data_IF_422528644244
#
_entry.id   IF_422528644244
#
_cell.length_a   1.000
_cell.length_b   1.000
_cell.length_c   1.000
_cell.angle_alpha   90.00
_cell.angle_beta   90.00
_cell.angle_gamma   90.00
#
_symmetry.space_group_name_H-M   'P 1'
#
loop_
_entity.id
_entity.type
_entity.pdbx_description
1 polymer ?
#
# COMPACT_ATOMS: atom_id res chain seq x y z
N UNK A 1 -47.58 7.08 1.47
CA UNK A 1 -46.56 7.14 1.31
C UNK A 1 -46.04 8.76 1.10
N UNK A 2 -45.62 9.48 1.91
CA UNK A 2 -45.23 10.62 1.90
C UNK A 2 -44.05 11.08 0.43
N UNK A 3 -43.87 11.89 -0.46
CA UNK A 3 -42.99 12.36 -1.01
C UNK A 3 -41.86 12.22 -0.88
N UNK A 4 -40.60 11.84 -1.31
CA UNK A 4 -39.45 12.27 -0.65
C UNK A 4 -39.04 13.55 -1.34
N UNK A 5 -39.36 14.62 -0.30
CA UNK A 5 -39.09 16.50 -1.02
C UNK A 5 -37.85 16.95 -1.72
N UNK A 6 -36.29 16.20 -1.22
CA UNK A 6 -35.38 15.84 -1.37
C UNK A 6 -34.84 15.69 -3.19
N UNK A 7 -35.86 14.70 -3.48
CA UNK A 7 -35.83 14.39 -5.26
C UNK A 7 -36.97 14.83 -5.94
N UNK A 8 -37.18 16.17 -5.72
CA UNK A 8 -38.28 16.76 -6.24
C UNK A 8 -37.17 18.17 -6.51
N UNK A 9 -36.20 18.66 -6.05
CA UNK A 9 -35.26 19.19 -6.65
C UNK A 9 -34.72 19.23 -7.99
N UNK A 10 -34.12 20.03 -8.91
CA UNK A 10 -33.55 20.06 -10.35
C UNK A 10 -32.66 19.51 -9.98
N UNK A 11 -31.84 19.37 -10.85
CA UNK A 11 -30.54 17.56 -10.96
C UNK A 11 -29.27 18.93 -10.12
N UNK A 12 -29.19 19.57 -10.91
CA UNK A 12 -27.43 20.34 -10.27
C UNK A 12 -28.04 20.83 -8.51
N UNK A 13 -29.06 21.29 -8.05
CA UNK A 13 -28.90 21.75 -6.58
C UNK A 13 -29.43 20.72 -5.80
N UNK A 14 -29.62 19.13 -6.04
CA UNK A 14 -29.67 17.79 -5.57
C UNK A 14 -28.62 17.21 -5.41
N UNK A 15 -27.48 17.28 -6.84
CA UNK A 15 -26.14 17.52 -6.44
C UNK A 15 -25.47 17.91 -5.15
N UNK A 16 -25.82 19.61 -5.46
CA UNK A 16 -24.97 20.00 -4.76
C UNK A 16 -25.45 19.84 -2.94
N UNK A 17 -26.68 19.83 -3.19
CA UNK A 17 -27.04 18.88 -1.42
C UNK A 17 -26.03 17.55 -0.70
N UNK A 18 -26.19 17.18 -1.74
CA UNK A 18 -25.44 15.21 -1.75
C UNK A 18 -23.92 16.02 -1.39
N UNK A 19 -23.44 16.61 -2.13
CA UNK A 19 -21.90 16.87 -1.82
C UNK A 19 -21.64 17.20 -0.43
N UNK A 20 -22.52 18.50 0.17
CA UNK A 20 -22.10 18.91 1.80
C UNK A 20 -23.10 17.71 2.30
N UNK A 21 -23.40 16.48 2.16
CA UNK A 21 -23.82 15.82 3.33
C UNK A 21 -22.57 14.83 3.87
N UNK A 22 -22.78 14.62 5.14
CA UNK A 22 -21.76 13.35 5.59
C UNK A 22 -21.80 12.75 4.72
N UNK A 23 -20.95 11.27 4.91
CA UNK A 23 -20.62 9.70 3.99
C UNK A 23 -22.02 9.17 4.55
N UNK A 24 -22.15 9.39 5.80
CA UNK A 24 -23.38 8.46 6.88
C UNK A 24 -24.77 8.86 5.98
N UNK A 25 -24.73 10.26 6.30
CA UNK A 25 -26.03 10.52 5.16
C UNK A 25 -26.53 10.69 4.18
N UNK A 26 -25.20 10.39 3.14
CA UNK A 26 -25.14 10.22 1.33
C UNK A 26 -25.66 8.43 1.36
N UNK A 27 -24.66 7.76 2.73
CA UNK A 27 -25.37 6.21 2.79
C UNK A 27 -26.61 5.91 2.44
N UNK A 28 -27.03 6.67 3.35
CA UNK A 28 -28.37 6.52 4.32
C UNK A 28 -29.30 7.10 2.92
N UNK A 29 -29.29 8.08 2.61
CA UNK A 29 -30.33 8.57 1.23
C UNK A 29 -29.99 7.47 -0.02
N UNK A 30 -28.46 7.09 -0.51
CA UNK A 30 -28.58 6.33 -1.12
C UNK A 30 -29.65 4.99 -1.22
N UNK A 31 -29.58 4.28 -0.41
CA UNK A 31 -30.61 3.25 0.19
C UNK A 31 -32.35 3.61 0.23
N UNK A 32 -32.50 4.88 0.11
CA UNK A 32 -34.13 5.58 0.36
C UNK A 32 -34.21 4.55 -0.94
N UNK A 33 -33.99 5.24 -2.22
CA UNK A 33 -34.63 4.36 -3.47
C UNK A 33 -33.63 4.59 -4.73
N UNK A 34 -33.78 3.44 -5.50
CA UNK A 34 -32.92 3.36 -6.87
C UNK A 34 -32.59 4.84 -7.52
N UNK A 35 -33.63 6.06 -7.23
CA UNK A 35 -33.55 7.35 -7.76
C UNK A 35 -32.20 8.14 -6.99
N UNK A 36 -32.67 8.02 -5.66
CA UNK A 36 -31.22 8.44 -4.63
C UNK A 36 -29.98 7.77 -5.47
N UNK A 37 -29.83 6.33 -4.95
CA UNK A 37 -28.78 5.90 -5.24
C UNK A 37 -27.97 6.27 -6.74
N UNK A 38 -28.77 6.38 -7.77
CA UNK A 38 -28.80 7.32 -9.39
C UNK A 38 -27.72 8.52 -8.87
N UNK A 39 -28.47 9.67 -7.77
CA UNK A 39 -28.33 10.68 -7.26
C UNK A 39 -26.81 10.78 -6.75
N UNK A 40 -26.93 9.81 -6.25
CA UNK A 40 -25.50 9.92 -5.01
C UNK A 40 -24.32 9.51 -6.35
N UNK A 41 -24.53 8.40 -6.73
CA UNK A 41 -23.38 8.02 -8.24
C UNK A 41 -23.14 8.93 -8.95
N UNK A 42 -24.32 10.37 -9.10
CA UNK A 42 -23.76 11.22 -10.19
C UNK A 42 -23.38 12.14 -9.23
N UNK A 43 -23.33 12.23 -7.75
CA UNK A 43 -22.26 13.10 -7.32
C UNK A 43 -20.91 12.67 -6.51
N UNK A 44 -20.83 11.71 -6.37
CA UNK A 44 -19.82 11.06 -5.79
C UNK A 44 -18.96 11.33 -6.40
N UNK A 45 -18.25 11.32 -7.85
CA UNK A 45 -17.16 11.75 -8.66
C UNK A 45 -15.77 10.56 -7.80
N UNK A 46 -14.53 11.60 -7.92
CA UNK A 46 -13.43 10.55 -7.31
C UNK A 46 -13.08 10.81 -5.74
N UNK A 47 -14.24 11.65 -5.60
CA UNK A 47 -14.50 11.84 -3.76
C UNK A 47 -14.25 10.82 -2.39
N UNK A 48 -14.82 8.93 -2.74
CA UNK A 48 -14.77 8.38 -2.17
C UNK A 48 -13.45 7.51 -2.18
N UNK A 49 -13.18 6.82 -1.23
CA UNK A 49 -12.27 5.45 -1.14
C UNK A 49 -12.74 4.19 -0.20
N UNK A 50 -12.69 2.87 -0.83
CA UNK A 50 -13.61 1.98 -0.36
C UNK A 50 -11.76 1.19 0.33
N UNK A 51 -12.14 0.63 1.57
CA UNK A 51 -11.05 0.06 2.20
C UNK A 51 -11.49 -1.36 2.64
N UNK A 52 -10.57 -1.95 2.51
CA UNK A 52 -11.16 -3.95 2.69
C UNK A 52 -10.59 -4.24 3.77
N UNK A 53 -10.19 -4.90 5.36
CA UNK A 53 -10.08 -5.34 5.81
C UNK A 53 -10.47 -6.54 6.13
N UNK A 54 -9.44 -8.10 5.67
CA UNK A 54 -9.98 -9.14 5.99
C UNK A 54 -9.04 -9.82 7.03
N UNK A 55 -9.74 -9.88 7.93
CA UNK A 55 -8.81 -10.59 9.68
C UNK A 55 -9.98 -11.18 9.81
N UNK A 56 -9.71 -11.68 11.34
CA UNK A 56 -10.78 -12.31 12.08
C UNK A 56 -12.12 -11.92 11.82
N UNK A 57 -11.77 -10.69 12.25
CA UNK A 57 -13.46 -10.08 11.63
C UNK A 57 -13.00 -9.41 10.69
N UNK A 58 -14.13 -9.25 9.34
CA UNK A 58 -13.74 -8.27 8.25
C UNK A 58 -14.69 -7.20 8.58
N UNK A 59 -13.83 -6.15 8.06
CA UNK A 59 -13.77 -4.86 8.31
C UNK A 59 -14.13 -4.05 6.62
N UNK A 60 -15.22 -3.30 6.31
CA UNK A 60 -14.95 -2.43 5.60
C UNK A 60 -15.23 -0.78 5.42
N UNK A 61 -14.04 -0.03 5.25
CA UNK A 61 -14.65 1.37 5.61
C UNK A 61 -14.65 2.26 3.85
N UNK A 62 -16.12 2.87 4.15
CA UNK A 62 -16.04 4.02 2.88
C UNK A 62 -15.54 5.21 3.86
N UNK A 63 -14.56 5.63 2.99
CA UNK A 63 -13.97 6.84 3.40
C UNK A 63 -14.20 8.10 2.47
N UNK A 64 -15.02 9.31 3.01
CA UNK A 64 -14.85 10.36 1.75
C UNK A 64 -13.00 11.09 1.81
N UNK A 65 -12.79 11.26 0.92
CA UNK A 65 -11.29 12.27 1.03
C UNK A 65 -11.53 13.68 1.15
N UNK A 66 -12.90 13.89 1.54
CA UNK A 66 -13.40 15.57 1.92
C UNK A 66 -13.21 15.21 3.57
N UNK A 67 -12.17 15.68 4.36
CA UNK A 67 -12.14 15.99 6.05
C UNK A 67 -12.22 14.34 6.74
N UNK A 68 -11.05 14.17 7.58
CA UNK A 68 -10.65 13.08 8.61
C UNK A 68 -11.38 12.19 9.00
N UNK A 69 -12.68 12.55 9.60
CA UNK A 69 -14.19 12.29 10.28
C UNK A 69 -14.90 11.66 9.68
N UNK A 70 -14.96 12.07 7.53
CA UNK A 70 -16.26 11.62 7.07
C UNK A 70 -16.09 10.09 6.50
N UNK A 71 -16.42 9.37 7.47
CA UNK A 71 -15.84 7.43 7.49
C UNK A 71 -17.53 7.39 7.56
N UNK A 72 -17.68 5.49 7.01
CA UNK A 72 -18.21 4.44 7.79
C UNK A 72 -17.62 3.22 7.92
N UNK A 73 -18.09 2.88 8.62
CA UNK A 73 -17.10 1.43 9.10
C UNK A 73 -18.23 0.55 9.13
N UNK A 74 -18.29 -0.92 8.11
CA UNK A 74 -18.58 -2.01 8.30
C UNK A 74 -17.75 -3.17 8.68
N UNK A 75 -19.10 -3.63 10.10
CA UNK A 75 -18.05 -4.78 10.65
C UNK A 75 -19.45 -6.14 10.37
N UNK A 76 -18.11 -7.33 10.14
CA UNK A 76 -18.86 -8.35 9.99
C UNK A 76 -18.29 -9.37 11.23
N UNK A 77 -19.08 -10.02 12.21
CA UNK A 77 -18.88 -10.12 13.49
C UNK A 77 -19.15 -11.99 13.95
N UNK A 78 -18.79 -12.32 14.30
CA UNK A 78 -19.87 -13.68 14.63
C UNK A 78 -20.31 -13.73 15.95
N UNK A 79 -21.56 -13.59 15.90
CA UNK A 79 -22.67 -13.24 17.30
C UNK A 79 -21.90 -14.68 18.31
N UNK A 80 -22.01 -14.77 19.98
CA UNK A 80 -23.14 -15.08 20.37
C UNK A 80 -23.30 -14.02 21.81
N UNK A 81 -22.31 -12.78 22.17
CA UNK A 81 -22.43 -12.21 23.05
C UNK A 81 -21.85 -10.62 22.61
N UNK A 82 -22.69 -9.75 22.39
CA UNK A 82 -22.31 -8.56 22.97
C UNK A 82 -23.46 -8.03 24.07
N UNK A 83 -23.28 -7.35 24.81
CA UNK A 83 -23.62 -6.81 26.23
C UNK A 83 -24.46 -5.16 25.40
N UNK A 84 -25.46 -5.43 25.51
CA UNK A 84 -26.15 -4.11 25.33
C UNK A 84 -25.24 -2.39 24.81
N UNK A 85 -24.09 -2.52 26.61
CA UNK A 85 -23.78 -1.30 26.41
C UNK A 85 -22.23 -1.10 25.40
N UNK A 86 -22.25 -1.86 24.60
CA UNK A 86 -21.39 -1.77 23.57
C UNK A 86 -21.98 -1.28 22.35
N UNK A 87 -23.07 -1.53 22.01
CA UNK A 87 -23.97 -0.92 20.88
C UNK A 87 -24.32 0.25 21.10
N UNK A 88 -23.77 1.38 21.69
CA UNK A 88 -23.64 2.63 21.70
C UNK A 88 -22.90 3.95 21.85
N UNK A 89 -21.59 3.75 21.28
CA UNK A 89 -20.67 4.69 21.35
C UNK A 89 -19.88 5.45 19.92
N UNK A 90 -20.04 4.77 18.71
CA UNK A 90 -20.12 4.98 17.85
C UNK A 90 -21.43 4.63 16.11
N UNK A 91 -22.04 5.65 16.42
CA UNK A 91 -23.05 5.64 14.99
C UNK A 91 -22.67 5.93 13.91
N UNK A 92 -21.04 5.44 13.07
CA UNK A 92 -20.22 5.91 12.06
C UNK A 92 -20.53 4.13 12.12
N UNK A 93 -20.79 2.98 12.93
CA UNK A 93 -20.53 2.07 12.52
C UNK A 93 -21.44 0.84 12.36
N UNK A 94 -21.59 0.13 11.07
CA UNK A 94 -23.03 -1.01 10.56
C UNK A 94 -22.18 -2.09 10.53
N UNK A 95 -23.13 -3.02 11.43
CA UNK A 95 -22.83 -4.34 12.23
C UNK A 95 -23.45 -5.71 11.00
N UNK A 96 -22.93 -6.96 10.57
CA UNK A 96 -23.70 -7.47 9.72
C UNK A 96 -23.27 -8.81 10.59
N UNK A 97 -24.37 -9.87 11.14
CA UNK A 97 -23.70 -11.24 11.36
C UNK A 97 -23.60 -11.81 10.36
N UNK A 98 -22.10 -12.51 10.56
CA UNK A 98 -21.29 -13.01 10.03
C UNK A 98 -20.98 -14.26 10.30
N UNK A 99 -20.91 -15.77 9.60
CA UNK A 99 -20.87 -17.00 10.44
C UNK A 99 -19.30 -17.33 9.87
N UNK A 100 -18.07 -17.10 10.58
CA UNK A 100 -17.22 -17.30 10.78
C UNK A 100 -16.79 -18.85 9.62
N UNK A 101 -15.79 -18.74 8.97
CA UNK A 101 -15.40 -19.83 7.53
C UNK A 101 -16.00 -20.12 7.15
N UNK A 102 -17.51 -19.10 6.85
CA UNK A 102 -18.09 -19.77 5.81
C UNK A 102 -17.45 -19.92 4.23
N UNK A 103 -16.65 -19.17 3.80
CA UNK A 103 -15.44 -19.17 2.66
C UNK A 103 -16.41 -18.28 1.93
N UNK A 104 -17.94 -17.79 1.65
CA UNK A 104 -18.41 -17.18 0.57
C UNK A 104 -17.94 -15.95 0.61
N UNK A 105 -18.18 -15.31 1.67
CA UNK A 105 -18.25 -13.72 1.63
C UNK A 105 -19.53 -12.94 0.77
N UNK A 106 -20.58 -13.43 1.06
CA UNK A 106 -21.86 -13.12 0.12
C UNK A 106 -22.42 -11.61 0.35
N UNK A 107 -22.02 -11.32 1.44
CA UNK A 107 -22.58 -10.13 2.69
C UNK A 107 -21.62 -8.98 2.44
N UNK A 108 -20.72 -9.54 2.09
CA UNK A 108 -19.31 -8.56 1.93
C UNK A 108 -18.81 -8.00 0.06
N UNK A 109 -19.45 -9.22 -0.56
CA UNK A 109 -19.21 -9.01 -1.98
C UNK A 109 -20.13 -8.25 -2.24
N UNK A 110 -21.43 -8.49 -1.78
CA UNK A 110 -22.91 -7.79 -2.10
C UNK A 110 -22.32 -5.99 -1.91
N UNK A 111 -22.01 -5.73 -0.88
CA UNK A 111 -21.16 -4.69 -0.28
C UNK A 111 -20.73 -4.21 -0.93
N UNK A 112 -19.86 -4.54 -1.25
CA UNK A 112 -18.23 -4.42 -2.33
C UNK A 112 -19.34 -3.70 -3.24
N UNK A 113 -20.03 -4.17 -4.44
CA UNK A 113 -20.38 -4.49 -5.40
C UNK A 113 -21.49 -2.97 -5.08
N UNK A 114 -22.26 -3.27 -4.36
CA UNK A 114 -23.06 -1.59 -3.99
C UNK A 114 -22.53 -0.48 -3.68
N UNK A 115 -21.27 -0.76 -2.90
CA UNK A 115 -20.48 0.30 -2.42
C UNK A 115 -19.53 1.19 -3.73
N UNK A 116 -19.08 0.35 -4.21
CA UNK A 116 -18.39 0.93 -5.76
C UNK A 116 -19.22 1.21 -6.98
N UNK A 117 -20.61 0.78 -7.08
CA UNK A 117 -21.45 1.47 -8.22
C UNK A 117 -21.81 2.29 -7.20
N UNK A 118 -22.23 2.64 -6.57
CA UNK A 118 -23.47 3.76 -5.61
C UNK A 118 -22.33 4.90 -5.78
N UNK A 119 -21.10 4.64 -5.33
CA UNK A 119 -19.88 5.75 -4.84
C UNK A 119 -18.82 6.11 -5.83
N UNK A 120 -18.78 5.29 -6.93
CA UNK A 120 -17.84 5.30 -7.84
C UNK A 120 -16.74 5.54 -7.71
N UNK A 121 -16.34 4.66 -6.47
CA UNK A 121 -14.99 4.74 -6.01
C UNK A 121 -13.87 3.58 -6.18
N UNK A 122 -12.91 4.20 -6.25
CA UNK A 122 -11.51 3.09 -6.13
C UNK A 122 -11.70 2.54 -4.70
N UNK A 123 -10.76 1.06 -4.99
CA UNK A 123 -10.55 0.44 -4.05
C UNK A 123 -9.07 1.31 -3.13
N UNK A 124 -9.22 1.63 -2.46
CA UNK A 124 -7.79 2.50 -1.71
C UNK A 124 -7.17 1.51 -1.52
N UNK A 125 -7.62 0.59 -0.72
CA UNK A 125 -6.55 -0.26 0.67
C UNK A 125 -7.41 -1.69 0.36
N UNK A 126 -6.80 -2.74 0.30
CA UNK A 126 -6.71 -4.13 0.41
C UNK A 126 -6.24 -4.52 1.63
N UNK A 127 -6.65 -5.07 2.71
CA UNK A 127 -5.20 -5.91 3.38
C UNK A 127 -5.83 -7.26 4.16
N UNK A 128 -4.92 -8.21 4.42
CA UNK A 128 -5.09 -9.39 4.26
C UNK A 128 -3.89 -9.69 5.64
N UNK A 129 -5.21 -10.55 6.06
CA UNK A 129 -4.17 -11.27 7.79
C UNK A 129 -3.86 -12.80 6.98
N UNK A 130 -2.22 -12.94 7.11
CA UNK A 130 -1.67 -14.52 6.58
C UNK A 130 -2.32 -15.52 7.47
N UNK A 131 -3.21 -15.23 8.30
CA UNK A 131 -3.83 -17.12 9.51
C UNK A 131 -4.74 -17.21 8.19
N UNK A 132 -5.63 -16.84 7.30
CA UNK A 132 -6.43 -16.84 6.77
C UNK A 132 -6.51 -18.16 6.01
N UNK A 133 -7.23 -19.65 6.25
CA UNK A 133 -7.08 -20.50 5.41
C UNK A 133 -6.89 -20.40 4.09
N UNK A 134 -6.57 -21.19 2.67
CA UNK A 134 -6.67 -20.74 1.70
C UNK A 134 -8.55 -21.10 0.64
N UNK A 135 -8.88 -21.64 1.67
CA UNK A 135 -10.45 -21.73 1.47
C UNK A 135 -11.49 -20.54 1.75
N UNK A 136 -10.53 -19.59 2.25
CA UNK A 136 -11.46 -18.98 3.17
C UNK A 136 -10.77 -17.22 1.89
N UNK A 137 -9.30 -17.28 1.67
CA UNK A 137 -9.45 -16.45 0.98
C UNK A 137 -9.57 -16.55 -0.59
N UNK A 138 -9.36 -17.53 -0.92
CA UNK A 138 -9.79 -18.03 -2.61
C UNK A 138 -11.31 -17.37 -2.93
N UNK A 139 -12.56 -17.47 -2.79
CA UNK A 139 -13.80 -16.97 -3.25
C UNK A 139 -13.64 -15.87 -3.67
N UNK A 140 -12.73 -14.87 -2.36
CA UNK A 140 -12.93 -13.52 -2.49
C UNK A 140 -12.03 -12.91 -3.35
N UNK A 141 -10.70 -13.54 -3.43
CA UNK A 141 -9.87 -13.04 -4.79
C UNK A 141 -10.60 -13.19 -6.05
N UNK A 142 -11.13 -13.79 -5.90
CA UNK A 142 -11.46 -15.07 -7.60
C UNK A 142 -12.77 -13.68 -8.06
N UNK A 143 -13.67 -13.12 -6.83
CA UNK A 143 -14.95 -12.19 -7.18
C UNK A 143 -14.32 -10.36 -7.05
N UNK A 144 -12.51 -10.39 -6.83
CA UNK A 144 -12.00 -9.35 -7.26
C UNK A 144 -11.74 -9.28 -9.01
N UNK A 145 -11.00 -10.60 -8.94
CA UNK A 145 -10.97 -10.70 -10.21
C UNK A 145 -11.52 -10.49 -11.42
N UNK A 146 -12.84 -11.60 -11.53
CA UNK A 146 -14.55 -11.41 -11.68
C UNK A 146 -14.74 -9.91 -12.21
N UNK A 147 -14.34 -9.01 -11.43
CA UNK A 147 -15.06 -8.03 -10.63
C UNK A 147 -14.66 -6.76 -12.01
N UNK A 148 -12.84 -7.01 -12.24
CA UNK A 148 -11.85 -6.36 -12.27
C UNK A 148 -11.69 -4.81 -11.52
N UNK A 149 -11.90 -4.81 -10.40
CA UNK A 149 -11.16 -4.22 -9.50
C UNK A 149 -9.96 -3.55 -9.94
N UNK A 150 -9.53 -2.28 -9.40
CA UNK A 150 -7.90 -1.72 -9.13
C UNK A 150 -7.95 -1.38 -7.96
N UNK A 151 -7.11 -1.78 -7.41
CA UNK A 151 -6.02 -1.74 -5.76
C UNK A 151 -5.12 -0.74 -5.80
N UNK A 152 -5.04 0.53 -5.24
CA UNK A 152 -4.01 1.55 -4.68
C UNK A 152 -3.14 1.41 -4.06
N UNK A 153 -3.72 0.49 -2.93
CA UNK A 153 -2.50 -0.26 -1.70
C UNK A 153 -3.51 -1.93 -2.01
N UNK A 154 -2.07 -2.87 -1.87
CA UNK A 154 -2.74 -4.01 -1.63
C UNK A 154 -1.58 -4.62 -0.14
N UNK A 155 -1.74 -4.97 0.96
CA UNK A 155 -0.96 -5.22 2.13
C UNK A 155 -1.14 -6.56 2.39
N UNK A 156 -0.16 -7.19 2.84
CA UNK A 156 -0.32 -8.82 3.71
C UNK A 156 0.14 -8.49 5.27
N UNK A 157 -0.68 -8.78 6.35
CA UNK A 157 -0.21 -8.23 7.60
C UNK A 157 -0.43 -9.52 8.12
N UNK A 158 0.90 -9.77 8.94
CA UNK A 158 1.02 -10.72 10.01
C UNK A 158 0.17 -12.16 10.21
N UNK A 159 1.31 -13.19 10.16
CA UNK A 159 1.20 -14.72 9.58
C UNK A 159 1.83 -15.70 8.42
N UNK A 160 1.33 -16.02 7.85
CA UNK A 160 2.05 -16.75 6.38
C UNK A 160 1.06 -16.84 5.31
N UNK A 161 1.59 -16.66 4.23
CA UNK A 161 1.03 -16.63 3.39
C UNK A 161 1.16 -17.59 2.42
N UNK A 162 0.46 -18.48 1.50
CA UNK A 162 0.98 -19.74 0.81
C UNK A 162 1.75 -18.98 -0.56
N UNK A 163 2.43 -19.38 -0.81
CA UNK A 163 3.10 -19.66 -2.15
C UNK A 163 2.35 -19.48 -3.74
N UNK A 164 1.45 -20.37 -3.64
CA UNK A 164 0.30 -20.69 -4.98
C UNK A 164 -0.62 -19.37 -4.73
N UNK A 165 -1.38 -18.75 -3.70
CA UNK A 165 -1.92 -17.75 -3.28
C UNK A 165 -1.25 -16.13 -3.62
N UNK A 166 -0.22 -16.36 -3.27
CA UNK A 166 0.42 -14.92 -3.52
C UNK A 166 0.85 -14.74 -4.93
N UNK A 167 1.20 -16.05 -5.64
CA UNK A 167 1.84 -15.85 -6.85
C UNK A 167 0.42 -15.78 -7.79
N UNK A 168 -0.41 -16.51 -7.51
CA UNK A 168 -1.95 -15.94 -7.86
C UNK A 168 -2.31 -14.48 -7.89
N UNK A 169 -2.20 -14.17 -6.48
CA UNK A 169 -2.63 -12.40 -6.42
C UNK A 169 -1.60 -11.38 -7.28
N UNK A 170 -0.10 -11.75 -7.20
CA UNK A 170 0.31 -11.02 -8.07
C UNK A 170 0.32 -10.82 -9.96
N UNK A 171 -0.24 -12.17 -9.99
CA UNK A 171 0.03 -12.35 -11.40
C UNK A 171 -1.64 -11.83 -12.43
N UNK A 172 -2.64 -11.62 -11.12
CA UNK A 172 -4.01 -11.41 -11.72
C UNK A 172 -4.22 -9.94 -11.11
N UNK A 173 -3.81 -9.60 -9.87
CA UNK A 173 -4.11 -8.15 -9.19
C UNK A 173 -3.40 -6.65 -9.95
N UNK A 174 -3.68 -5.84 -10.72
CA UNK A 174 -3.56 -4.21 -10.51
C UNK A 174 -3.29 -3.91 -9.22
N UNK A 175 -1.89 -3.35 -8.91
CA UNK A 175 -2.13 -2.87 -7.94
C UNK A 175 -0.39 -2.05 -8.13
N UNK A 176 -1.45 -0.51 -7.15
CA UNK A 176 0.50 0.70 -7.44
C UNK A 176 1.03 0.58 -6.57
N UNK A 177 0.87 -0.12 -4.99
CA UNK A 177 1.67 -0.45 -3.85
C UNK A 177 1.27 -1.54 -3.41
N UNK A 178 2.30 -2.25 -2.73
CA UNK A 178 2.39 -3.21 -2.37
C UNK A 178 3.09 -3.56 -0.64
N UNK A 179 2.51 -3.56 0.03
CA UNK A 179 2.90 -3.62 1.42
C UNK A 179 2.90 -5.25 1.96
N UNK A 180 4.51 -5.63 2.45
CA UNK A 180 4.05 -6.90 2.68
C UNK A 180 5.23 -7.18 4.20
N UNK A 181 4.02 -6.79 5.33
CA UNK A 181 3.85 -6.77 6.65
C UNK A 181 4.39 -8.20 7.33
N UNK A 182 4.78 -9.41 6.35
CA UNK A 182 4.63 -11.03 6.83
C UNK A 182 5.32 -11.48 7.22
N UNK A 183 5.98 -12.56 8.03
CA UNK A 183 6.57 -13.42 8.14
C UNK A 183 6.31 -14.51 7.16
N UNK A 184 6.86 -14.58 5.83
CA UNK A 184 6.62 -15.59 5.12
C UNK A 184 7.25 -16.65 5.50
N UNK A 185 6.79 -17.61 5.95
CA UNK A 185 7.80 -19.07 6.04
C UNK A 185 7.04 -19.66 4.80
N UNK A 186 8.00 -20.15 4.10
CA UNK A 186 8.33 -20.75 3.25
C UNK A 186 7.88 -20.26 1.66
N UNK A 187 8.44 -19.19 1.35
CA UNK A 187 8.71 -18.61 -0.07
C UNK A 187 9.83 -19.38 -0.33
N UNK A 188 9.72 -20.62 -1.10
CA UNK A 188 10.16 -21.22 -1.80
C UNK A 188 10.53 -20.81 -3.55
N UNK A 189 9.40 -20.01 -3.29
CA UNK A 189 8.88 -19.39 -5.20
C UNK A 189 10.20 -18.39 -5.32
N UNK A 190 11.24 -19.29 -6.12
CA UNK A 190 11.95 -18.36 -7.04
C UNK A 190 10.97 -17.53 -8.37
N UNK A 191 10.03 -18.17 -8.61
CA UNK A 191 9.51 -17.60 -9.83
C UNK A 191 7.85 -16.28 -9.75
N UNK A 192 8.24 -15.52 -9.03
CA UNK A 192 7.21 -14.31 -9.49
C UNK A 192 7.98 -12.93 -9.95
N UNK A 193 6.90 -12.41 -10.32
CA UNK A 193 7.42 -11.11 -10.54
C UNK A 193 6.34 -9.96 -9.76
N UNK A 194 7.30 -8.96 -9.41
CA UNK A 194 7.14 -7.51 -8.71
C UNK A 194 6.97 -6.87 -9.32
N UNK A 195 6.44 -5.69 -10.01
CA UNK A 195 6.20 -4.48 -10.65
C UNK A 195 5.32 -3.61 -10.04
N UNK A 196 5.52 -2.51 -9.25
CA UNK A 196 4.80 -1.21 -8.76
C UNK A 196 4.99 0.00 -8.53
N UNK A 197 4.68 0.62 -8.09
CA UNK A 197 5.14 1.88 -7.76
C UNK A 197 6.07 1.74 -6.63
N UNK A 198 5.40 1.37 -5.39
CA UNK A 198 5.85 1.15 -4.50
C UNK A 198 5.60 0.23 -3.88
N UNK A 199 7.22 -0.33 -3.00
CA UNK A 199 7.30 -1.70 -2.45
C UNK A 199 7.46 -1.32 -0.96
N UNK A 200 6.64 -2.25 -0.02
CA UNK A 200 7.61 -2.43 1.18
C UNK A 200 7.09 -3.89 1.93
N UNK A 201 8.67 -4.08 2.54
CA UNK A 201 8.82 -5.26 3.06
C UNK A 201 9.05 -5.22 4.59
N UNK A 202 8.36 -5.71 5.48
CA UNK A 202 8.62 -5.81 6.51
C UNK A 202 8.58 -7.05 7.40
N UNK A 203 9.22 -7.31 8.60
CA UNK A 203 9.41 -8.72 9.07
C UNK A 203 9.68 -9.91 7.81
N UNK A 204 10.59 -9.57 7.07
CA UNK A 204 10.85 -10.05 5.89
C UNK A 204 12.31 -11.00 5.65
N UNK A 205 12.37 -11.36 6.54
CA UNK A 205 13.53 -12.68 6.28
C UNK A 205 13.59 -13.36 5.45
N UNK A 206 12.38 -13.65 4.82
CA UNK A 206 12.36 -14.17 2.63
C UNK A 206 13.00 -13.83 1.97
N UNK A 207 12.94 -12.07 1.94
CA UNK A 207 13.36 -11.25 0.78
C UNK A 207 14.72 -11.12 1.32
N UNK A 208 15.25 -12.64 -0.10
CA UNK A 208 16.64 -12.64 -0.34
C UNK A 208 17.03 -11.64 -1.97
N UNK A 209 18.36 -11.40 -1.99
CA UNK A 209 18.92 -10.94 -2.97
C UNK A 209 18.36 -11.35 -4.20
N UNK A 210 18.13 -12.89 -4.77
CA UNK A 210 17.37 -13.35 -5.28
C UNK A 210 16.17 -12.86 -5.53
N UNK A 211 15.24 -12.69 -5.00
CA UNK A 211 13.93 -12.49 -4.81
C UNK A 211 14.08 -10.61 -5.16
N UNK A 212 15.14 -9.95 -4.45
CA UNK A 212 15.00 -8.83 -4.73
C UNK A 212 15.49 -8.44 -6.10
N UNK A 213 16.38 -8.82 -6.63
CA UNK A 213 17.00 -8.41 -8.39
C UNK A 213 15.64 -8.82 -9.52
N UNK A 214 14.27 -9.83 -9.29
CA UNK A 214 13.25 -10.03 -9.65
C UNK A 214 12.05 -8.80 -9.17
N UNK A 215 12.71 -7.69 -8.47
CA UNK A 215 11.18 -7.28 -8.17
C UNK A 215 11.89 -5.63 -9.19
N UNK A 216 10.79 -4.92 -9.41
CA UNK A 216 10.85 -3.28 -9.88
C UNK A 216 10.07 -2.87 -9.15
N UNK A 217 10.48 -1.40 -8.88
CA UNK A 217 9.76 -0.69 -7.74
C UNK A 217 10.27 0.60 -8.22
N UNK A 218 9.40 1.73 -8.26
CA UNK A 218 10.49 3.26 -7.81
C UNK A 218 10.44 3.45 -6.36
N UNK A 219 9.61 3.15 -5.45
CA UNK A 219 9.85 3.41 -4.10
C UNK A 219 9.99 2.54 -3.31
N UNK A 220 11.35 2.19 -2.37
CA UNK A 220 11.44 0.92 -1.40
C UNK A 220 11.85 0.78 -0.18
N UNK A 221 10.67 0.22 0.32
CA UNK A 221 11.33 -0.05 1.97
C UNK A 221 11.53 -1.17 2.05
N UNK A 222 12.54 -1.99 2.33
CA UNK A 222 13.25 -3.01 2.17
C UNK A 222 13.67 -3.73 3.07
N UNK A 223 12.97 -4.58 3.97
CA UNK A 223 14.46 -5.37 4.80
C UNK A 223 13.89 -6.64 3.86
N UNK A 224 15.70 -6.90 3.96
CA UNK A 224 16.16 -7.89 3.39
C UNK A 224 17.48 -8.98 4.29
N UNK A 225 17.06 -10.04 4.11
CA UNK A 225 18.20 -11.23 4.66
C UNK A 225 18.76 -11.35 3.81
N UNK A 226 20.37 -10.00 3.59
CA UNK A 226 21.25 -10.37 2.93
C UNK A 226 22.72 -9.66 3.94
N UNK A 227 23.83 -10.58 3.53
CA UNK A 227 25.23 -10.32 4.36
C UNK A 227 26.28 -9.19 3.55
N UNK A 228 26.82 -8.52 3.53
CA UNK A 228 27.29 -7.46 2.61
C UNK A 228 28.28 -8.06 1.43
N UNK A 229 28.90 -9.18 0.92
CA UNK A 229 28.98 -9.50 -0.05
C UNK A 229 27.47 -9.29 -1.09
N UNK A 230 26.55 -10.23 -0.38
CA UNK A 230 25.23 -10.01 -1.30
C UNK A 230 24.47 -8.43 -1.30
N UNK A 231 24.63 -7.68 -0.40
CA UNK A 231 24.12 -6.42 -1.03
C UNK A 231 25.17 -5.66 -1.83
N UNK A 232 26.64 -5.88 -1.99
CA UNK A 232 27.22 -5.14 -2.97
C UNK A 232 26.98 -5.94 -4.27
N UNK A 233 26.54 -7.30 -4.31
CA UNK A 233 25.84 -7.70 -5.60
C UNK A 233 24.61 -6.83 -6.19
N UNK A 234 23.87 -6.62 -5.21
CA UNK A 234 22.56 -5.54 -5.26
C UNK A 234 22.94 -4.31 -5.93
N UNK A 235 23.99 -3.70 -5.08
CA UNK A 235 24.41 -2.21 -5.65
C UNK A 235 25.15 -2.19 -6.80
N UNK A 236 25.66 -3.73 -7.21
CA UNK A 236 26.43 -3.72 -9.11
C UNK A 236 25.37 -4.25 -9.85
N UNK A 237 24.40 -5.12 -9.73
CA UNK A 237 23.22 -5.16 -10.76
C UNK A 237 22.88 -3.69 -10.97
N UNK A 238 22.34 -2.73 -9.92
CA UNK A 238 21.48 -1.82 -10.19
C UNK A 238 22.58 -0.73 -11.29
N UNK A 239 23.73 -0.82 -10.94
CA UNK A 239 24.48 -0.19 -11.44
C UNK A 239 24.97 -0.51 -13.09
N UNK A 240 24.47 -2.05 -13.91
CA UNK A 240 24.64 -3.07 -14.43
C UNK A 240 22.75 -2.82 -15.15
N UNK A 241 21.97 -2.02 -14.64
CA UNK A 241 20.70 -1.83 -15.48
C UNK A 241 19.73 -2.25 -14.17
N UNK A 242 19.67 -3.13 -13.40
CA UNK A 242 18.72 -3.42 -12.43
C UNK A 242 17.69 -2.40 -11.96
N UNK A 243 16.44 -2.50 -12.10
CA UNK A 243 15.71 -1.94 -11.72
C UNK A 243 15.81 -0.36 -11.91
N UNK A 244 15.67 -0.26 -13.13
CA UNK A 244 15.81 1.48 -14.20
C UNK A 244 15.31 2.52 -13.34
N UNK A 245 13.82 2.06 -13.11
CA UNK A 245 12.50 3.11 -12.51
C UNK A 245 13.02 3.22 -10.79
N UNK A 246 13.93 2.80 -10.11
CA UNK A 246 14.41 2.87 -8.60
C UNK A 246 14.84 4.32 -8.75
N UNK A 247 13.72 5.22 -8.01
CA UNK A 247 14.16 6.28 -7.55
C UNK A 247 14.49 6.53 -6.14
N UNK A 248 14.19 6.08 -5.27
CA UNK A 248 14.42 5.81 -3.76
C UNK A 248 13.84 4.64 -3.18
N UNK A 249 15.04 4.28 -2.47
CA UNK A 249 14.69 3.01 -1.58
C UNK A 249 15.60 3.47 -0.14
N UNK A 250 15.13 2.69 0.76
CA UNK A 250 15.64 2.25 2.04
C UNK A 250 15.89 0.89 2.39
N UNK A 251 16.64 0.90 2.91
CA UNK A 251 17.49 -0.56 2.85
C UNK A 251 17.50 -1.30 4.37
N UNK A 252 16.68 -2.43 5.03
CA UNK A 252 17.02 -2.96 5.92
C UNK A 252 17.59 -4.17 6.08
N UNK A 253 18.89 -4.17 6.46
CA UNK A 253 19.53 -5.75 5.97
C UNK A 253 19.81 -5.86 7.40
N UNK A 254 19.06 -7.24 7.65
CA UNK A 254 19.28 -8.28 8.63
C UNK A 254 20.52 -8.81 9.29
N UNK A 255 21.45 -8.82 8.80
CA UNK A 255 22.73 -9.39 8.90
C UNK A 255 23.80 -8.38 8.72
N UNK A 256 24.44 -7.44 9.49
CA UNK A 256 25.17 -6.28 8.48
C UNK A 256 25.84 -5.72 10.38
N UNK A 257 26.99 -5.86 9.65
CA UNK A 257 28.05 -4.50 10.26
C UNK A 257 27.56 -3.23 9.71
N UNK A 258 27.42 -2.52 10.61
CA UNK A 258 27.66 -0.89 9.46
C UNK A 258 29.06 -0.38 9.46
N UNK A 259 29.81 -0.29 10.53
CA UNK A 259 30.79 0.01 10.83
C UNK A 259 31.98 -0.19 9.52
N UNK A 260 31.69 -1.33 8.99
CA UNK A 260 32.65 -1.96 8.30
C UNK A 260 32.22 -1.56 6.68
N UNK A 261 30.94 -1.24 6.59
CA UNK A 261 30.05 -1.25 5.12
C UNK A 261 30.62 -0.16 4.24
N UNK A 262 31.04 1.39 5.44
CA UNK A 262 31.30 2.27 4.09
C UNK A 262 32.86 2.03 3.99
N UNK A 263 33.73 1.57 4.32
CA UNK A 263 34.89 0.84 3.93
C UNK A 263 34.76 0.08 2.49
N UNK A 264 33.94 -0.90 2.81
CA UNK A 264 33.69 -2.04 1.33
C UNK A 264 33.28 -1.17 0.70
N UNK A 265 32.47 -0.17 0.76
CA UNK A 265 31.82 0.59 -0.60
C UNK A 265 32.80 0.92 -1.30
N UNK A 266 33.17 2.06 -0.90
CA UNK A 266 34.89 2.68 -1.27
C UNK A 266 35.81 2.07 -2.06
N UNK A 267 35.77 0.17 -1.40
CA UNK A 267 36.54 -0.36 -2.31
C UNK A 267 36.45 -1.01 -2.91
N UNK A 268 35.13 -1.33 -3.74
CA UNK A 268 34.28 -2.31 -4.52
C UNK A 268 33.84 -2.00 -5.21
N UNK A 269 33.32 -0.12 -5.58
CA UNK A 269 32.50 0.31 -5.92
C UNK A 269 33.08 1.59 -6.63
N UNK A 270 33.08 1.58 -7.65
CA UNK A 270 33.74 2.57 -8.21
C UNK A 270 32.72 3.83 -8.44
N UNK A 271 33.18 5.07 -7.52
CA UNK A 271 32.31 6.28 -6.69
C UNK A 271 33.48 7.09 -6.49
N UNK A 272 32.52 8.00 -5.42
CA UNK A 272 33.19 9.37 -4.78
C UNK A 272 32.45 9.01 -3.64
N UNK A 273 33.41 9.44 -2.17
CA UNK A 273 32.71 9.62 -0.78
C UNK A 273 32.39 11.26 -1.20
N UNK A 274 30.74 11.89 -0.61
CA UNK A 274 30.84 12.73 -0.48
C UNK A 274 31.01 13.33 1.27
N UNK A 275 31.23 14.35 1.65
CA UNK A 275 31.42 14.65 3.28
C UNK A 275 30.36 14.75 3.49
N UNK A 276 30.23 14.12 5.00
CA UNK A 276 29.07 14.13 6.25
C UNK A 276 28.63 15.53 6.19
N UNK A 277 29.29 16.46 6.32
CA UNK A 277 28.78 17.84 6.12
C UNK A 277 27.93 18.32 5.00
N UNK A 278 28.64 17.71 3.80
CA UNK A 278 27.65 18.09 2.51
C UNK A 278 25.85 17.33 2.61
N UNK A 279 25.24 18.74 3.13
CA UNK A 279 23.66 18.56 2.96
C UNK A 279 22.61 18.58 1.49
N UNK A 280 22.23 17.38 0.82
CA UNK A 280 21.81 17.50 -0.40
C UNK A 280 20.19 16.66 -0.13
N UNK A 281 19.01 17.91 -0.98
CA UNK A 281 17.78 17.97 -0.36
C UNK A 281 17.50 16.87 -1.79
N UNK A 282 16.71 15.55 -1.38
CA UNK A 282 16.17 14.58 -2.49
C UNK A 282 14.84 15.39 -2.33
N UNK A 283 14.76 15.45 -3.72
CA UNK A 283 12.94 15.67 -4.26
C UNK A 283 11.81 14.78 -3.48
N UNK A 284 11.01 15.54 -2.57
CA UNK A 284 10.21 14.57 -2.24
C UNK A 284 9.39 13.96 -3.10
N UNK A 285 9.02 12.57 -3.01
CA UNK A 285 7.99 11.58 -4.00
C UNK A 285 6.76 11.50 -2.75
N UNK A 286 5.78 12.20 -3.40
CA UNK A 286 4.51 11.63 -2.24
C UNK A 286 3.78 10.31 -2.70
N UNK A 287 4.10 9.45 -1.62
CA UNK A 287 3.34 8.29 -1.88
C UNK A 287 2.32 8.51 -0.55
N UNK A 288 1.14 7.27 -0.29
CA UNK A 288 0.37 7.76 1.09
C UNK A 288 1.05 6.14 2.08
N UNK A 289 2.38 5.73 1.67
CA UNK A 289 3.00 5.10 2.64
C UNK A 289 3.73 5.36 3.67
N UNK A 290 3.60 6.81 3.96
CA UNK A 290 4.65 8.01 4.77
C UNK A 290 6.54 7.48 4.44
N UNK A 291 6.95 7.50 3.16
CA UNK A 291 8.00 6.99 2.37
C UNK A 291 8.38 8.65 3.53
N UNK A 292 8.24 9.63 3.00
CA UNK A 292 8.32 10.92 3.48
C UNK A 292 8.48 11.30 4.62
N UNK A 293 9.06 10.22 5.23
CA UNK A 293 8.87 11.07 7.16
C UNK A 293 10.74 10.96 7.16
N UNK A 294 11.12 9.89 6.37
CA UNK A 294 13.02 9.74 6.40
C UNK A 294 12.88 10.70 5.41
N UNK A 295 14.13 11.15 5.74
CA UNK A 295 14.56 12.72 5.73
C UNK A 295 14.89 12.89 4.20
N UNK A 296 14.34 13.73 3.67
CA UNK A 296 14.35 14.90 2.38
C UNK A 296 15.49 15.27 2.29
N UNK A 297 16.71 15.22 3.31
CA UNK A 297 18.24 15.74 3.71
C UNK A 297 18.66 14.45 3.53
N UNK A 298 19.49 14.50 2.74
CA UNK A 298 20.98 13.39 2.42
C UNK A 298 22.17 13.79 3.37
N UNK A 299 22.59 13.28 4.45
CA UNK A 299 23.76 13.96 4.41
C UNK A 299 25.30 13.18 4.50
N UNK A 300 25.89 13.70 3.72
CA UNK A 300 27.28 12.58 3.03
C UNK A 300 26.75 11.66 2.29
N UNK A 301 27.52 10.31 2.04
CA UNK A 301 27.17 9.25 1.59
C UNK A 301 28.10 8.74 0.39
N UNK A 302 28.05 8.13 -0.39
CA UNK A 302 29.09 7.60 -1.28
C UNK A 302 28.36 7.16 -2.88
N UNK A 303 28.91 8.62 -3.49
CA UNK A 303 27.84 8.61 -5.18
C UNK A 303 28.73 7.85 -6.05
N UNK A 304 27.98 6.71 -6.86
CA UNK A 304 27.96 6.14 -7.95
C UNK A 304 27.55 6.02 -9.08
N UNK A 305 27.50 5.99 -10.11
CA UNK A 305 27.08 5.72 -11.30
C UNK A 305 26.62 4.74 -11.93
N UNK A 306 25.54 4.32 -12.89
CA UNK A 306 25.09 3.65 -13.71
C UNK A 306 25.47 3.64 -14.98
N UNK A 307 26.06 2.78 -15.30
CA UNK A 307 27.15 1.94 -16.39
C UNK A 307 26.34 2.65 -17.91
N UNK A 308 25.12 2.17 -17.84
CA UNK A 308 24.73 1.91 -19.09
C UNK A 308 24.42 4.02 -20.01
N UNK A 309 23.84 4.34 -18.71
CA UNK A 309 23.58 6.11 -18.65
C UNK A 309 23.54 7.16 -17.92
N UNK A 310 24.48 6.69 -16.88
CA UNK A 310 25.64 7.50 -16.35
C UNK A 310 24.64 8.73 -14.88
N UNK A 311 23.58 7.96 -14.88
CA UNK A 311 22.47 7.96 -13.65
C UNK A 311 23.12 8.09 -12.51
N UNK A 312 23.59 9.37 -11.64
CA UNK A 312 23.82 9.56 -10.50
C UNK A 312 23.32 9.27 -9.39
N UNK A 313 23.69 7.56 -8.49
CA UNK A 313 22.46 7.46 -6.89
C UNK A 313 24.24 7.92 -6.04
N UNK A 314 23.39 7.67 -4.74
CA UNK A 314 24.04 8.03 -3.30
C UNK A 314 23.77 7.26 -2.53
N UNK A 315 24.50 6.39 -2.10
CA UNK A 315 24.34 4.86 -1.11
C UNK A 315 24.85 5.69 0.47
N UNK A 316 23.84 5.88 1.60
CA UNK A 316 24.27 6.53 2.81
C UNK A 316 23.43 6.10 4.05
N UNK A 317 24.19 5.99 5.22
CA UNK A 317 23.65 5.52 6.42
C UNK A 317 21.82 6.62 6.91
N UNK A 318 21.13 5.76 6.88
CA UNK A 318 20.08 6.49 8.09
C UNK A 318 20.76 6.99 9.20
N UNK A 319 19.91 8.29 9.32
CA UNK A 319 20.54 8.94 10.98
C UNK A 319 19.64 8.55 11.75
N UNK A 320 18.55 7.73 11.71
CA UNK A 320 17.33 6.92 12.53
C UNK A 320 17.91 5.94 13.57
N UNK A 321 17.40 5.54 14.73
CA UNK A 321 17.63 4.35 15.46
C UNK A 321 17.73 3.55 15.04
N UNK A 322 17.27 2.94 13.74
CA UNK A 322 17.20 1.62 13.11
C UNK A 322 18.53 1.89 12.05
N UNK A 323 19.42 0.41 11.88
CA UNK A 323 21.24 0.10 11.27
C UNK A 323 19.94 0.39 9.68
N UNK A 324 19.72 1.85 9.03
CA UNK A 324 18.68 1.17 7.44
C UNK A 324 20.09 2.01 6.64
N UNK A 325 19.99 1.82 4.95
CA UNK A 325 20.84 2.42 4.20
C UNK A 325 19.55 3.26 3.14
N UNK A 326 19.90 4.52 2.92
CA UNK A 326 19.42 4.99 2.02
C UNK A 326 19.87 4.99 0.43
N UNK A 327 19.39 4.38 -0.38
CA UNK A 327 19.52 4.22 -1.73
C UNK A 327 18.95 5.63 -2.89
N UNK A 328 19.42 6.93 -2.82
CA UNK A 328 18.84 7.85 -3.61
C UNK A 328 19.18 7.53 -4.67
N UNK A 329 18.27 7.98 -6.02
CA UNK A 329 19.02 7.83 -7.29
C UNK A 329 18.61 9.44 -7.78
N UNK A 330 19.60 10.08 -8.69
CA UNK A 330 19.23 11.57 -8.63
C UNK A 330 18.47 11.28 -9.95
N UNK A 331 17.53 12.22 -10.33
CA UNK A 331 17.28 12.58 -11.60
C UNK A 331 17.76 13.35 -12.53
N UNK A 332 18.92 13.55 -13.41
CA UNK A 332 19.64 14.62 -14.02
C UNK A 332 18.65 15.91 -13.95
N UNK A 333 18.78 16.66 -13.21
CA UNK A 333 18.74 18.37 -14.07
C UNK A 333 19.66 18.78 -12.86
N UNK A 334 20.54 20.30 -13.19
CA UNK A 334 21.45 20.98 -13.22
C UNK A 334 21.37 21.89 -11.51
N UNK A 335 19.96 20.96 -10.95
CA UNK A 335 19.87 21.95 -9.84
C UNK A 335 20.93 21.86 -8.40
N UNK A 336 22.10 20.82 -8.66
CA UNK A 336 23.34 20.65 -7.61
C UNK A 336 24.15 22.26 -7.65
N UNK A 337 23.82 23.04 -6.50
CA UNK A 337 24.84 23.79 -5.94
C UNK A 337 23.68 25.04 -5.52
N UNK A 338 23.26 25.16 -4.43
CA UNK A 338 22.99 26.02 -4.04
C UNK A 338 23.94 26.50 -2.71
N UNK A 339 25.15 27.03 -3.28
CA UNK A 339 26.08 27.73 -2.03
C UNK A 339 25.44 27.79 -0.56
#
# INVERSE_FOLDING_TARGET
MAPFFLLRLPHLPILEVVKHMKTKEIYNFSRCSKKCQQTVRNAAGNHFELRLYFWTENEMILKSKKGKENKIHFSFENFPVIPWSWTRSDNSVRRFPYKKYSGLYIKEKELIKYLVETFNCIIGELRFHCDATRNVFQPLLNFFLQSQLEFHLVAFDEGIVNDEDFKYLMDNCKMKELDLLCSVAVLSIEDFKIDVFCLRTLYSDWVTQNHLLKMSFELGYIQINCNMKKWMEIVKAWMNGWNKRMKFALFEPTRFDLDLADQIIENVIPGKRIDKEVMRQYPMISSDLNFTRHSSVLRGGYDFQRVEDGVLATITQDSGPQKRYVFAVWQYNNDFVRQ
#
